data_IF_245404297147
#
_entry.id   IF_245404297147
#
_cell.length_a   1.000
_cell.length_b   1.000
_cell.length_c   1.000
_cell.angle_alpha   90.00
_cell.angle_beta   90.00
_cell.angle_gamma   90.00
#
_symmetry.space_group_name_H-M   'P 1'
#
loop_
_entity.id
_entity.type
_entity.pdbx_description
1 polymer ?
#
# COMPACT_ATOMS: atom_id res chain seq x y z
N UNK A 1 31.71 -7.56 23.02
CA UNK A 1 31.34 -7.17 21.52
C UNK A 1 30.24 -6.59 21.14
N UNK A 2 29.75 -5.49 21.01
CA UNK A 2 28.36 -5.55 20.52
C UNK A 2 28.45 -4.69 19.43
N UNK A 3 28.00 -4.73 18.08
CA UNK A 3 27.87 -3.30 17.13
C UNK A 3 27.92 -3.81 15.40
N UNK A 4 26.55 -4.01 15.14
CA UNK A 4 26.30 -4.09 13.40
C UNK A 4 25.07 -4.58 13.96
N UNK A 5 24.39 -3.65 13.35
CA UNK A 5 22.57 -4.00 12.74
C UNK A 5 22.80 -5.49 11.88
N UNK A 6 22.33 -6.16 12.27
CA UNK A 6 22.00 -7.48 11.49
C UNK A 6 21.61 -7.18 10.07
N UNK A 7 22.50 -8.04 9.19
CA UNK A 7 22.78 -7.91 8.00
C UNK A 7 21.24 -7.61 6.80
N UNK A 8 20.44 -7.98 7.34
CA UNK A 8 18.66 -8.26 7.40
C UNK A 8 17.88 -6.99 7.86
N UNK A 9 18.08 -5.95 8.15
CA UNK A 9 17.33 -4.71 8.75
C UNK A 9 17.25 -3.94 7.39
N UNK A 10 15.62 -3.65 7.02
CA UNK A 10 15.26 -3.05 6.52
C UNK A 10 15.64 -1.19 6.46
N UNK A 11 16.42 -0.82 5.33
CA UNK A 11 16.89 0.72 5.29
C UNK A 11 15.63 1.49 6.06
N UNK A 12 16.18 2.02 7.41
CA UNK A 12 14.51 3.04 7.91
C UNK A 12 14.56 4.30 7.25
N UNK A 13 15.55 4.45 5.98
CA UNK A 13 15.94 5.98 5.60
C UNK A 13 13.92 6.10 4.38
N UNK A 14 13.88 4.80 4.26
CA UNK A 14 12.16 4.92 3.37
C UNK A 14 10.79 4.13 4.07
N UNK A 15 11.54 4.26 5.23
CA UNK A 15 10.10 3.07 5.75
C UNK A 15 9.13 4.10 6.07
N UNK A 16 7.92 3.65 5.84
CA UNK A 16 6.58 4.40 6.03
C UNK A 16 5.27 3.51 5.92
N UNK A 17 4.19 4.30 6.18
CA UNK A 17 2.83 3.38 6.15
C UNK A 17 2.81 3.76 4.95
N UNK A 18 1.71 2.66 4.16
CA UNK A 18 0.58 3.06 2.87
C UNK A 18 -0.51 2.57 3.44
N UNK A 19 -1.72 3.34 2.87
CA UNK A 19 -3.05 2.57 2.58
C UNK A 19 -3.64 2.46 1.19
N UNK A 20 -3.80 1.71 0.83
CA UNK A 20 -4.76 1.81 -0.16
C UNK A 20 -6.68 1.18 0.02
N UNK A 21 -7.50 1.71 -0.13
CA UNK A 21 -8.72 1.05 0.02
C UNK A 21 -9.63 1.20 -1.68
N UNK A 22 -10.18 0.33 -1.74
CA UNK A 22 -11.41 0.25 -3.12
C UNK A 22 -12.34 -0.15 -2.58
N UNK A 23 -13.44 0.88 -2.36
CA UNK A 23 -15.00 0.39 -2.19
C UNK A 23 -16.12 1.12 -3.38
N UNK A 24 -17.21 0.01 -3.21
CA UNK A 24 -17.83 0.53 -3.78
C UNK A 24 -19.66 0.64 -3.25
N UNK A 25 -19.89 1.82 -3.56
CA UNK A 25 -20.82 2.99 -3.17
C UNK A 25 -21.95 2.83 -4.04
N UNK A 26 -22.99 1.86 -4.14
CA UNK A 26 -24.03 1.98 -5.44
C UNK A 26 -23.28 1.97 -6.44
N UNK A 27 -23.58 2.59 -7.54
CA UNK A 27 -22.94 2.62 -8.91
C UNK A 27 -21.85 3.23 -8.84
N UNK A 28 -21.32 3.66 -8.07
CA UNK A 28 -19.19 4.44 -7.92
C UNK A 28 -18.41 3.25 -7.26
N UNK A 29 -17.59 3.28 -7.49
CA UNK A 29 -16.61 3.02 -7.47
C UNK A 29 -15.12 3.51 -6.85
N UNK A 30 -14.74 3.92 -5.16
CA UNK A 30 -14.23 4.54 -4.81
C UNK A 30 -12.93 3.90 -4.31
N UNK A 31 -11.69 4.96 -5.07
CA UNK A 31 -10.47 4.62 -5.12
C UNK A 31 -9.84 5.48 -4.18
N UNK A 32 -9.27 4.76 -2.32
CA UNK A 32 -8.69 6.06 -1.88
C UNK A 32 -7.08 5.93 -1.62
N UNK A 33 -5.75 6.64 -1.34
CA UNK A 33 -4.68 6.58 -0.76
C UNK A 33 -4.32 7.31 -0.38
N UNK A 34 -3.56 7.05 0.89
CA UNK A 34 -2.75 8.08 2.04
C UNK A 34 -1.52 7.04 2.17
N UNK A 35 -0.30 7.92 2.29
CA UNK A 35 1.08 7.64 2.70
C UNK A 35 1.40 8.36 3.80
N UNK A 36 2.30 7.65 4.60
CA UNK A 36 3.01 8.65 5.79
C UNK A 36 4.42 8.02 6.33
N UNK A 37 5.41 8.87 6.81
CA UNK A 37 6.69 8.46 7.16
C UNK A 37 7.00 7.51 7.99
N UNK A 38 8.09 7.11 8.26
CA UNK A 38 8.01 6.17 9.53
C UNK A 38 7.68 7.03 10.87
N UNK A 39 7.32 6.47 11.95
CA UNK A 39 7.24 6.89 13.20
C UNK A 39 6.12 7.62 13.52
N UNK A 40 5.74 8.49 12.20
CA UNK A 40 4.20 9.34 12.24
C UNK A 40 2.67 8.41 12.24
N UNK A 41 2.39 9.27 12.95
CA UNK A 41 0.62 8.70 13.32
C UNK A 41 0.29 8.54 11.60
N UNK A 42 -0.82 7.18 11.65
CA UNK A 42 -1.47 7.66 10.07
C UNK A 42 -2.53 8.32 9.96
N UNK A 43 -2.69 9.18 8.80
CA UNK A 43 -3.18 10.61 8.79
C UNK A 43 -4.96 9.93 8.98
N UNK A 44 -5.70 10.77 9.31
CA UNK A 44 -6.99 10.32 9.46
C UNK A 44 -7.51 10.72 8.23
N UNK A 45 -7.16 11.91 7.38
CA UNK A 45 -7.91 11.94 5.92
C UNK A 45 -6.77 11.79 4.67
N UNK A 46 -7.76 10.88 4.06
CA UNK A 46 -7.32 10.58 2.62
C UNK A 46 -6.35 11.56 1.79
N UNK A 47 -5.20 11.13 1.44
CA UNK A 47 -4.52 12.27 0.43
C UNK A 47 -4.83 11.97 -0.69
N UNK A 48 -5.26 11.01 -1.84
CA UNK A 48 -6.15 10.84 -2.53
C UNK A 48 -7.32 10.18 -2.60
N UNK A 49 -8.11 10.68 -3.58
CA UNK A 49 -9.85 10.13 -3.53
C UNK A 49 -9.97 9.95 -5.31
N UNK A 50 -10.12 8.83 -5.49
CA UNK A 50 -10.91 9.32 -6.53
C UNK A 50 -12.38 8.34 -6.87
N UNK A 51 -13.21 8.69 -7.67
CA UNK A 51 -14.96 8.16 -7.91
C UNK A 51 -14.51 8.03 -9.49
N UNK A 52 -14.92 6.39 -9.63
CA UNK A 52 -15.26 5.98 -11.19
C UNK A 52 -16.97 5.59 -11.00
N UNK A 53 -17.75 5.86 -11.92
CA UNK A 53 -18.91 5.61 -11.81
C UNK A 53 -19.38 5.18 -13.43
N UNK A 54 -18.15 4.82 -14.63
CA UNK A 54 -18.50 3.73 -15.05
C UNK A 54 -19.06 2.51 -15.21
N UNK A 55 -20.54 2.54 -15.52
CA UNK A 55 -21.47 1.40 -15.25
C UNK A 55 -21.26 0.08 -15.59
N UNK A 56 -20.53 -0.43 -16.50
CA UNK A 56 -19.60 -1.54 -17.09
C UNK A 56 -18.95 -2.31 -16.01
N UNK A 57 -18.30 -1.38 -15.03
CA UNK A 57 -17.54 -1.53 -14.05
C UNK A 57 -17.84 -1.89 -12.84
N UNK A 58 -19.32 -1.76 -12.25
CA UNK A 58 -19.55 -1.72 -11.53
C UNK A 58 -20.37 -3.06 -10.98
N UNK A 59 -20.48 -3.63 -9.96
CA UNK A 59 -21.20 -4.90 -9.13
C UNK A 59 -20.41 -5.93 -9.70
N UNK A 60 -18.69 -5.75 -10.18
CA UNK A 60 -18.21 -7.29 -10.66
C UNK A 60 -17.21 -7.47 -9.47
N UNK A 61 -17.10 -8.77 -9.63
CA UNK A 61 -15.70 -9.09 -9.20
C UNK A 61 -14.89 -9.21 -9.02
N UNK A 62 -13.73 -8.40 -8.39
CA UNK A 62 -12.18 -8.36 -8.17
C UNK A 62 -11.53 -8.70 -7.39
N UNK A 63 -9.95 -8.43 -7.41
CA UNK A 63 -9.06 -8.72 -6.70
C UNK A 63 -8.09 -7.47 -6.65
N UNK A 64 -7.16 -7.63 -5.58
CA UNK A 64 -6.07 -6.59 -5.93
C UNK A 64 -4.96 -7.60 -5.84
N UNK A 65 -3.76 -6.96 -6.25
CA UNK A 65 -2.50 -7.27 -6.57
C UNK A 65 -1.71 -6.47 -6.42
N UNK A 66 -0.35 -6.68 -5.73
CA UNK A 66 1.05 -5.83 -5.69
C UNK A 66 1.94 -6.86 -6.33
N UNK A 67 2.39 -6.21 -7.70
CA UNK A 67 3.70 -6.19 -8.03
C UNK A 67 4.76 -5.55 -7.56
N UNK A 68 5.97 -6.47 -7.19
CA UNK A 68 7.14 -5.56 -6.98
C UNK A 68 8.51 -6.28 -7.78
N UNK A 69 8.57 -5.12 -8.64
CA UNK A 69 9.57 -5.44 -9.67
C UNK A 69 11.03 -4.93 -9.32
N UNK A 70 12.21 -6.12 -9.50
CA UNK A 70 13.39 -6.05 -9.49
C UNK A 70 14.20 -5.70 -10.65
N UNK A 71 14.13 -5.09 -11.34
CA UNK A 71 15.04 -4.54 -12.72
C UNK A 71 16.70 -5.54 -12.52
N UNK A 72 17.43 -5.12 -11.74
CA UNK A 72 18.49 -4.95 -11.71
C UNK A 72 19.06 -6.09 -10.92
N UNK A 73 18.18 -7.10 -10.39
CA UNK A 73 18.82 -8.29 -9.78
C UNK A 73 19.48 -8.71 -8.85
N UNK A 74 20.26 -7.09 -8.10
CA UNK A 74 21.23 -7.25 -7.09
C UNK A 74 21.23 -6.56 -5.79
N UNK A 75 20.32 -6.12 -6.04
CA UNK A 75 19.29 -5.45 -4.38
C UNK A 75 18.42 -6.33 -3.60
N UNK A 76 18.08 -6.41 -2.31
CA UNK A 76 17.41 -7.32 -1.61
C UNK A 76 15.53 -6.06 -1.93
N UNK A 77 14.62 -6.91 -2.08
CA UNK A 77 13.81 -6.73 -2.24
C UNK A 77 12.71 -6.79 -0.78
N UNK A 78 12.43 -6.25 0.34
CA UNK A 78 12.02 -6.18 1.22
C UNK A 78 10.11 -5.54 1.14
N UNK A 79 9.65 -7.11 1.88
CA UNK A 79 7.78 -6.47 1.34
C UNK A 79 7.26 -6.95 3.06
N UNK A 80 7.41 -5.63 4.33
CA UNK A 80 7.23 -5.95 5.91
C UNK A 80 6.04 -5.32 6.06
N UNK A 81 5.22 -5.87 7.05
CA UNK A 81 3.54 -4.90 7.49
C UNK A 81 2.27 -5.00 6.77
N UNK A 82 2.39 -6.47 5.62
CA UNK A 82 1.20 -6.18 4.46
C UNK A 82 0.32 -6.84 5.26
N UNK A 83 -0.65 -5.98 5.11
CA UNK A 83 -2.44 -6.94 5.56
C UNK A 83 -3.11 -6.28 4.56
N UNK A 84 -4.06 -7.45 3.97
CA UNK A 84 -5.07 -7.52 3.04
C UNK A 84 -5.99 -7.99 3.20
N UNK A 85 -6.99 -7.21 3.50
CA UNK A 85 -8.47 -7.51 4.32
C UNK A 85 -9.41 -7.57 2.98
N UNK A 86 -10.18 -8.76 2.86
CA UNK A 86 -11.57 -8.02 2.22
C UNK A 86 -12.83 -8.28 3.38
N UNK A 87 -13.45 -6.79 3.76
CA UNK A 87 -14.50 -6.50 4.45
C UNK A 87 -15.82 -6.42 3.84
#
# INVERSE_FOLDING_TARGET
MRGGPPPDAIPTALQGGVRFQCVQNGDVTTLRAKVWPDGDAEPAQWRVSFDDGTPELQELSGGFAADIYNYGGTGSIYVDDVFIAAM
#
